data_IF_833304764746
#
_entry.id   IF_833304764746
#
_cell.length_a   1.000
_cell.length_b   1.000
_cell.length_c   1.000
_cell.angle_alpha   90.00
_cell.angle_beta   90.00
_cell.angle_gamma   90.00
#
_symmetry.space_group_name_H-M   'P 1'
#
loop_
_entity.id
_entity.type
_entity.pdbx_description
1 polymer ?
#
# COMPACT_ATOMS: atom_id res chain seq x y z
N UNK A 1 38.78 1.03 -3.69
CA UNK A 1 37.08 1.36 -3.32
C UNK A 1 36.96 -0.06 -2.23
N UNK A 2 36.82 -0.13 -1.07
CA UNK A 2 36.43 -1.69 -0.56
C UNK A 2 34.59 -1.55 -0.74
N UNK A 3 33.85 -2.55 -1.82
CA UNK A 3 32.46 -2.54 -1.29
C UNK A 3 32.03 -2.21 0.27
N UNK A 4 31.28 -1.46 0.78
CA UNK A 4 30.62 -0.95 1.68
C UNK A 4 30.17 -2.54 2.04
N UNK A 5 30.22 -3.36 2.37
CA UNK A 5 29.53 -4.94 2.41
C UNK A 5 28.51 -4.94 3.50
N UNK A 6 27.98 -3.63 3.88
CA UNK A 6 26.57 -4.13 5.00
C UNK A 6 26.09 -4.86 4.48
N UNK A 7 25.46 -5.90 5.39
CA UNK A 7 24.61 -7.18 5.08
C UNK A 7 22.94 -7.01 5.35
N UNK A 8 22.66 -5.57 5.99
CA UNK A 8 21.51 -4.92 6.23
C UNK A 8 21.13 -4.21 4.93
N UNK A 9 22.26 -4.05 4.12
CA UNK A 9 21.80 -2.77 2.94
C UNK A 9 21.68 -3.96 2.10
N UNK A 10 19.79 -3.62 1.19
CA UNK A 10 19.63 -4.23 0.11
C UNK A 10 20.39 -3.85 -1.76
N UNK A 11 20.32 -2.34 -0.92
CA UNK A 11 20.92 -2.06 -2.23
C UNK A 11 22.01 -0.57 -2.26
N UNK A 12 22.94 -0.59 -2.84
CA UNK A 12 23.33 0.92 -2.57
C UNK A 12 23.06 2.19 -2.32
N UNK A 13 24.19 2.55 -1.33
CA UNK A 13 23.33 3.81 -1.01
C UNK A 13 23.84 5.25 -2.42
N UNK A 14 22.97 5.92 -2.86
CA UNK A 14 22.82 6.81 -3.41
C UNK A 14 22.13 8.39 -3.19
N UNK A 15 23.65 9.18 -3.18
CA UNK A 15 22.70 10.46 -2.75
C UNK A 15 22.31 11.15 -3.81
N UNK A 16 20.57 11.67 -3.78
CA UNK A 16 20.02 12.52 -5.03
C UNK A 16 20.72 13.40 -5.93
N UNK A 17 21.89 14.02 -5.00
CA UNK A 17 23.09 15.16 -5.97
C UNK A 17 23.92 14.15 -7.16
N UNK A 18 24.45 13.10 -6.88
CA UNK A 18 24.86 12.30 -7.45
C UNK A 18 23.92 11.67 -8.64
N UNK A 19 22.74 11.40 -8.62
CA UNK A 19 21.95 10.74 -9.52
C UNK A 19 22.07 11.81 -10.86
N UNK A 20 22.26 10.72 -12.18
CA UNK A 20 21.42 11.06 -13.22
C UNK A 20 19.56 12.19 -13.18
N UNK A 21 19.90 13.08 -13.80
CA UNK A 21 18.82 13.59 -13.89
C UNK A 21 17.35 12.52 -15.11
N UNK A 22 16.17 12.36 -14.44
CA UNK A 22 15.19 11.50 -14.90
C UNK A 22 15.04 12.05 -16.11
N UNK A 23 14.80 10.93 -16.85
CA UNK A 23 14.15 11.91 -18.22
C UNK A 23 12.56 11.09 -18.66
N UNK A 24 11.32 11.64 -18.44
CA UNK A 24 10.22 10.86 -18.30
C UNK A 24 9.66 10.68 -19.75
N UNK A 25 9.09 9.38 -20.04
CA UNK A 25 8.34 9.52 -21.42
C UNK A 25 7.71 10.51 -21.94
N UNK A 26 7.45 10.80 -23.11
CA UNK A 26 7.02 11.62 -23.81
C UNK A 26 7.30 13.38 -22.83
N UNK A 27 8.71 13.70 -22.66
CA UNK A 27 9.09 14.81 -22.55
C UNK A 27 7.99 15.43 -20.84
N UNK A 28 7.54 14.28 -20.75
CA UNK A 28 6.39 14.63 -19.13
C UNK A 28 7.26 15.41 -17.86
N UNK A 29 7.05 16.51 -17.64
CA UNK A 29 7.43 17.13 -16.43
C UNK A 29 7.13 16.24 -15.12
N UNK A 30 6.62 15.90 -14.94
CA UNK A 30 5.93 15.27 -13.07
C UNK A 30 5.72 13.49 -13.71
N UNK A 31 5.53 12.95 -12.92
CA UNK A 31 4.93 11.98 -12.75
C UNK A 31 3.89 11.78 -11.53
N UNK A 32 2.78 11.14 -11.38
CA UNK A 32 2.28 11.26 -10.50
C UNK A 32 1.59 9.34 -10.38
N UNK A 33 2.03 9.06 -9.19
CA UNK A 33 1.66 7.80 -8.30
C UNK A 33 0.65 7.34 -7.61
N UNK A 34 -0.42 7.25 -7.79
CA UNK A 34 -1.40 7.37 -6.41
C UNK A 34 -1.53 5.74 -5.89
N UNK A 35 -1.28 5.76 -4.96
CA UNK A 35 -1.16 4.42 -4.32
C UNK A 35 -2.03 4.59 -2.86
N UNK A 36 -3.18 4.23 -3.15
CA UNK A 36 -4.43 3.84 -1.89
C UNK A 36 -3.73 2.82 -0.94
N UNK A 37 -3.68 2.83 0.16
CA UNK A 37 -3.28 1.86 1.27
C UNK A 37 -5.00 1.17 1.83
N UNK A 38 -4.71 -0.37 1.59
CA UNK A 38 -6.33 -1.01 1.93
C UNK A 38 -5.80 -1.87 3.06
N UNK A 39 -5.70 -1.64 4.43
CA UNK A 39 -5.15 -2.42 5.38
C UNK A 39 -6.54 -3.18 6.34
N UNK A 40 -6.22 -4.29 6.56
CA UNK A 40 -6.80 -4.98 7.66
C UNK A 40 -6.36 -4.30 8.63
N UNK A 41 -7.75 -4.28 10.05
CA UNK A 41 -6.53 -3.79 11.50
C UNK A 41 -7.42 -5.63 12.15
N UNK A 42 -7.05 -6.02 13.23
CA UNK A 42 -7.68 -6.82 13.78
C UNK A 42 -8.15 -5.77 14.92
N UNK A 43 -9.48 -6.37 15.71
CA UNK A 43 -10.26 -5.69 16.71
C UNK A 43 -9.62 -6.29 17.77
N UNK A 44 -8.83 -6.94 18.47
CA UNK A 44 -8.20 -7.43 19.72
C UNK A 44 -7.00 -7.29 19.90
N UNK A 45 -5.74 -6.27 19.00
CA UNK A 45 -5.13 -6.27 19.13
C UNK A 45 -4.32 -4.92 20.19
N UNK A 46 -4.08 -6.04 20.97
CA UNK A 46 -3.22 -4.86 22.46
C UNK A 46 -3.96 -4.33 23.41
N UNK A 47 -5.10 -5.15 23.21
CA UNK A 47 -5.88 -4.49 24.98
C UNK A 47 -6.97 -5.13 25.09
N UNK A 48 -6.82 -5.44 26.36
CA UNK A 48 -7.99 -6.16 27.35
C UNK A 48 -9.18 -6.68 26.85
N UNK A 49 -9.76 -5.37 26.15
CA UNK A 49 -10.71 -4.60 25.88
C UNK A 49 -10.35 -4.70 24.05
N UNK A 50 -11.49 -5.27 23.69
CA UNK A 50 -11.99 -4.73 21.67
C UNK A 50 -12.30 -3.13 21.78
N UNK A 51 -11.14 -2.36 21.12
CA UNK A 51 -11.22 -1.31 20.85
C UNK A 51 -12.48 -0.94 19.39
N UNK A 52 -13.63 -0.84 19.92
CA UNK A 52 -14.47 -1.07 18.84
C UNK A 52 -14.55 0.52 18.28
N UNK A 53 -14.58 1.66 19.19
CA UNK A 53 -14.63 2.97 18.26
C UNK A 53 -12.95 3.09 17.08
N UNK A 54 -11.84 2.61 17.35
CA UNK A 54 -11.16 2.63 16.65
C UNK A 54 -11.30 1.79 15.39
N UNK A 55 -11.59 0.40 15.74
CA UNK A 55 -11.73 -0.35 14.84
C UNK A 55 -13.35 0.20 13.86
N UNK A 56 -13.85 0.64 14.49
CA UNK A 56 -15.35 1.37 13.09
C UNK A 56 -14.89 2.30 12.46
N UNK A 57 -14.09 3.17 12.96
CA UNK A 57 -13.01 4.25 12.39
C UNK A 57 -12.10 3.95 11.02
N UNK A 58 -11.31 2.78 11.01
CA UNK A 58 -10.52 1.78 10.44
C UNK A 58 -11.27 1.16 9.01
N UNK A 59 -12.48 0.63 9.70
CA UNK A 59 -14.04 -0.58 9.20
C UNK A 59 -14.36 0.57 8.10
N UNK A 60 -14.83 1.39 8.36
CA UNK A 60 -15.22 2.58 6.86
C UNK A 60 -14.45 2.60 6.13
N UNK A 61 -13.12 2.36 5.92
CA UNK A 61 -12.31 2.69 4.89
C UNK A 61 -12.97 1.74 3.62
N UNK A 62 -12.59 0.47 4.24
CA UNK A 62 -12.63 -0.67 3.36
C UNK A 62 -14.32 -1.03 3.46
N UNK A 63 -15.48 -0.30 3.92
CA UNK A 63 -16.94 -0.86 3.92
C UNK A 63 -16.89 0.63 2.60
N UNK A 64 -16.78 1.75 3.16
CA UNK A 64 -17.07 3.07 2.44
C UNK A 64 -16.31 3.56 1.45
N UNK A 65 -15.10 4.08 2.16
CA UNK A 65 -14.01 5.04 1.59
C UNK A 65 -13.40 4.58 0.09
N UNK A 66 -12.79 3.12 0.33
CA UNK A 66 -12.09 2.67 -1.11
C UNK A 66 -13.58 2.45 -2.18
N UNK A 67 -14.70 2.37 -2.22
CA UNK A 67 -15.41 2.72 -3.19
C UNK A 67 -15.19 3.54 -3.70
N UNK A 68 -15.32 4.55 -3.21
CA UNK A 68 -15.56 6.14 -3.36
C UNK A 68 -14.39 6.89 -3.88
N UNK A 69 -13.36 6.18 -3.92
CA UNK A 69 -12.07 6.20 -3.89
C UNK A 69 -11.25 5.66 -5.47
N UNK A 70 -12.12 4.31 -5.85
CA UNK A 70 -12.74 3.74 -6.80
C UNK A 70 -13.07 4.30 -7.90
N UNK A 71 -14.55 4.69 -7.54
CA UNK A 71 -15.18 5.82 -8.29
C UNK A 71 -14.28 7.23 -9.16
N UNK A 72 -14.07 7.81 -7.67
CA UNK A 72 -12.72 9.28 -8.36
C UNK A 72 -12.08 8.83 -9.36
N UNK A 73 -10.90 7.77 -9.09
CA UNK A 73 -10.04 7.22 -10.32
C UNK A 73 -10.16 6.86 -11.18
N UNK A 74 -11.17 5.95 -11.51
CA UNK A 74 -11.92 5.04 -12.65
C UNK A 74 -12.69 6.65 -13.78
N UNK A 75 -13.54 7.55 -12.88
CA UNK A 75 -13.75 9.02 -13.45
C UNK A 75 -12.42 9.73 -14.14
N UNK A 76 -11.76 9.81 -13.80
CA UNK A 76 -10.67 10.35 -14.05
C UNK A 76 -9.68 9.79 -14.90
N UNK A 77 -9.80 8.45 -15.25
CA UNK A 77 -8.55 7.13 -16.05
C UNK A 77 -7.59 7.22 -15.32
N UNK A 78 -7.62 7.13 -14.22
CA UNK A 78 -6.47 7.04 -12.97
C UNK A 78 -6.43 5.59 -12.77
N UNK A 79 -5.06 4.81 -12.92
CA UNK A 79 -5.11 3.42 -12.24
C UNK A 79 -4.14 3.65 -11.21
N UNK A 80 -5.05 3.03 -9.88
CA UNK A 80 -4.51 2.84 -8.84
C UNK A 80 -2.90 1.76 -8.58
N UNK A 81 -2.42 2.19 -7.87
CA UNK A 81 -1.03 0.49 -7.24
C UNK A 81 -1.49 0.50 -5.82
N UNK A 82 -2.42 -0.47 -5.70
CA UNK A 82 -2.96 -0.51 -4.22
C UNK A 82 -1.90 -1.32 -3.28
N UNK A 83 -1.64 -0.42 -2.10
CA UNK A 83 -0.86 -1.19 -0.87
C UNK A 83 -1.71 -2.29 -0.19
N UNK A 84 -1.50 -2.94 -0.38
CA UNK A 84 -2.95 -4.25 0.09
C UNK A 84 -2.18 -5.38 1.20
N UNK A 85 -3.01 -5.43 2.51
CA UNK A 85 -2.52 -6.72 2.85
C UNK A 85 -3.33 -7.88 2.83
N UNK A 86 -3.02 -8.43 2.52
CA UNK A 86 -3.44 -10.31 2.51
C UNK A 86 -4.46 -10.34 2.91
N UNK A 87 -4.71 -9.89 4.41
CA UNK A 87 -6.29 -10.31 4.56
C UNK A 87 -7.48 -9.89 3.98
N UNK A 88 -7.02 -8.68 3.48
CA UNK A 88 -8.14 -7.46 3.14
C UNK A 88 -8.64 -8.97 1.63
N UNK A 89 -7.76 -9.54 0.99
CA UNK A 89 -8.52 -10.40 0.09
C UNK A 89 -9.32 -11.08 0.36
N UNK A 90 -8.95 -11.92 2.12
CA UNK A 90 -9.59 -12.69 2.45
C UNK A 90 -11.00 -12.44 3.18
N UNK A 91 -10.91 -10.96 3.71
CA UNK A 91 -11.71 -10.63 4.92
C UNK A 91 -13.07 -9.84 3.43
N UNK A 92 -12.06 -9.13 2.66
CA UNK A 92 -13.43 -8.29 1.61
C UNK A 92 -12.87 -8.59 -0.03
N UNK A 93 -13.31 -9.75 0.10
CA UNK A 93 -13.09 -10.16 -1.77
C UNK A 93 -13.43 -9.46 -2.66
N UNK A 94 -14.43 -8.49 -2.43
CA UNK A 94 -15.47 -7.64 -3.33
C UNK A 94 -14.34 -6.93 -3.92
N UNK A 95 -13.59 -6.10 -2.73
CA UNK A 95 -12.33 -5.15 -2.73
C UNK A 95 -11.82 -5.51 -4.10
N UNK A 96 -10.96 -6.74 -4.00
CA UNK A 96 -10.17 -7.53 -4.80
C UNK A 96 -10.85 -7.52 -6.34
N UNK A 97 -11.96 -8.21 -6.52
CA UNK A 97 -12.52 -7.95 -7.52
C UNK A 97 -12.64 -6.68 -8.00
N UNK A 98 -12.81 -6.06 -7.72
CA UNK A 98 -12.78 -4.00 -8.19
C UNK A 98 -11.75 -4.10 -8.79
N UNK A 99 -10.52 -4.06 -7.77
CA UNK A 99 -9.78 -3.34 -8.10
C UNK A 99 -8.74 -4.01 -9.53
N UNK A 100 -9.00 -5.24 -9.56
CA UNK A 100 -8.81 -5.90 -10.63
C UNK A 100 -9.13 -6.02 -12.22
N UNK A 101 -11.06 -5.44 -12.03
CA UNK A 101 -11.40 -5.24 -12.78
C UNK A 101 -10.91 -4.23 -13.71
N UNK A 102 -11.03 -2.89 -12.26
CA UNK A 102 -10.43 -1.37 -12.79
C UNK A 102 -8.89 -1.77 -13.28
N UNK A 103 -8.26 -2.84 -13.41
CA UNK A 103 -6.74 -2.45 -13.65
C UNK A 103 -6.13 -2.13 -12.83
N UNK A 104 -6.02 -2.52 -11.60
CA UNK A 104 -4.99 -1.24 -10.53
C UNK A 104 -3.93 -2.54 -10.01
N UNK A 105 -3.40 -1.97 -9.78
CA UNK A 105 -1.61 -2.78 -9.49
C UNK A 105 -1.46 -3.27 -8.29
N UNK A 106 -1.63 -4.81 -7.94
CA UNK A 106 -1.42 -4.92 -6.33
C UNK A 106 0.26 -5.14 -5.88
N UNK A 107 0.45 -4.25 -4.91
CA UNK A 107 2.13 -4.04 -4.57
C UNK A 107 1.22 -4.94 -2.82
N UNK A 108 1.95 -5.81 -2.38
CA UNK A 108 2.19 -6.59 -1.29
C UNK A 108 2.46 -5.70 0.13
N UNK A 109 1.40 -5.75 1.05
CA UNK A 109 1.48 -4.31 2.16
C UNK A 109 1.32 -5.44 3.78
N UNK A 110 2.02 -6.64 4.02
CA UNK A 110 2.64 -7.46 4.82
C UNK A 110 0.86 -8.13 4.50
N UNK A 111 0.54 -9.22 5.75
CA UNK A 111 -0.50 -10.07 5.95
C UNK A 111 -1.94 -8.80 6.84
N UNK A 112 -1.16 -8.07 7.97
CA UNK A 112 -2.51 -7.23 8.23
C UNK A 112 -1.73 -6.15 9.11
N UNK A 113 -2.03 -4.76 8.82
CA UNK A 113 -1.45 -3.93 9.80
C UNK A 113 -1.49 -3.72 11.21
N UNK A 114 -2.02 -5.18 11.41
CA UNK A 114 -1.87 -5.60 12.91
C UNK A 114 -0.53 -6.13 13.87
N UNK A 115 0.12 -6.49 12.94
CA UNK A 115 0.93 -7.16 13.61
C UNK A 115 1.67 -6.53 12.63
N UNK A 116 3.56 -6.42 13.02
CA UNK A 116 4.59 -6.24 12.65
C UNK A 116 5.19 -7.98 11.78
N UNK A 117 5.58 -7.44 10.61
CA UNK A 117 6.43 -8.37 10.29
C UNK A 117 7.76 -8.55 10.86
N UNK A 118 8.01 -9.70 11.50
CA UNK A 118 9.49 -10.13 12.30
C UNK A 118 9.70 -11.42 11.85
N UNK A 119 10.69 -10.93 11.43
CA UNK A 119 11.66 -12.46 10.82
C UNK A 119 12.30 -12.95 12.20
N UNK A 120 11.57 -14.71 11.97
CA UNK A 120 12.31 -15.61 13.12
C UNK A 120 14.18 -15.69 13.32
N UNK A 121 14.00 -15.03 14.32
CA UNK A 121 15.45 -14.68 14.50
C UNK A 121 16.06 -16.73 14.06
#
# INVERSE_FOLDING_TARGET
MSQDTDPFRLFPYQAIVDRPRVAWPNSARVAVWVIPNIEHFHIEIGNAVPDIRNHSRRDYGNRVGVWRIMEVLAKHNVRGTVALNAEVGRFYPRIMEEAVKLKWELMGHGLTNSVMLVVPK
#
